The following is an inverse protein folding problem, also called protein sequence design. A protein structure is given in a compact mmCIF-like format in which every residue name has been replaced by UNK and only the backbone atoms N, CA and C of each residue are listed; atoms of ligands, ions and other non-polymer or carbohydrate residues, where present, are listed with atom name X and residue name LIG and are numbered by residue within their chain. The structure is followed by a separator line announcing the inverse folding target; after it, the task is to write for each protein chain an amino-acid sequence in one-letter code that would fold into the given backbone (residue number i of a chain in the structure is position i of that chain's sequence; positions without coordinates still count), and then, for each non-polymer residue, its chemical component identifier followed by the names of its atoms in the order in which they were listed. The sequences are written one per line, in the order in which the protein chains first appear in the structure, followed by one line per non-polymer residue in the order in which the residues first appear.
data_IF_714923867098
#
_entry.id   IF_714923867098
#
_cell.length_a   1.000
_cell.length_b   1.000
_cell.length_c   1.000
_cell.angle_alpha   90.00
_cell.angle_beta   90.00
_cell.angle_gamma   90.00
#
_symmetry.space_group_name_H-M   'P 1'
#
loop_
_entity.id
_entity.type
_entity.pdbx_description
1 polymer ?
#
# COMPACT_ATOMS: atom_id res chain seq x y z
N UNK A 1 -10.95 5.40 -11.60
CA UNK A 1 -10.60 7.39 -11.72
C UNK A 1 -9.60 7.26 -12.10
N UNK A 2 -8.79 8.01 -12.92
CA UNK A 2 -7.94 8.32 -13.24
C UNK A 2 -7.33 9.55 -13.34
N UNK A 3 -5.99 9.82 -13.25
CA UNK A 3 -5.18 11.47 -13.03
C UNK A 3 -5.18 11.52 -14.10
N UNK A 4 -5.73 13.11 -14.40
CA UNK A 4 -5.18 13.56 -15.51
C UNK A 4 -4.34 14.59 -15.90
N UNK A 5 -4.20 15.37 -15.04
CA UNK A 5 -2.88 16.22 -14.52
C UNK A 5 -2.45 16.16 -13.24
N UNK A 6 -1.35 16.50 -13.56
CA UNK A 6 -0.54 16.45 -11.77
C UNK A 6 0.64 16.94 -11.94
N UNK A 7 0.62 18.11 -10.61
CA UNK A 7 1.99 18.87 -10.37
C UNK A 7 2.27 19.10 -9.41
N UNK A 8 3.76 18.73 -9.70
CA UNK A 8 4.46 18.52 -8.30
C UNK A 8 5.81 20.01 -8.36
N UNK A 9 5.79 20.57 -7.07
CA UNK A 9 6.33 21.65 -6.72
C UNK A 9 7.52 21.56 -5.87
N UNK A 10 8.79 21.57 -6.16
CA UNK A 10 9.53 21.55 -4.87
C UNK A 10 10.07 20.11 -4.13
N UNK A 11 10.20 19.06 -4.88
CA UNK A 11 10.13 17.64 -4.20
C UNK A 11 11.27 17.02 -4.40
N UNK A 12 12.23 17.20 -3.51
CA UNK A 12 13.45 16.35 -4.08
C UNK A 12 13.79 17.22 -4.95
N UNK A 13 14.88 16.43 -5.90
CA UNK A 13 15.18 17.50 -7.32
C UNK A 13 14.33 18.28 -8.29
N UNK A 14 12.87 17.58 -8.37
CA UNK A 14 12.30 18.34 -8.96
C UNK A 14 11.97 19.56 -8.50
N UNK A 15 11.86 20.76 -9.45
CA UNK A 15 11.49 22.02 -9.10
C UNK A 15 9.97 22.44 -8.83
N UNK A 16 9.77 21.92 -10.15
CA UNK A 16 8.42 22.33 -10.75
C UNK A 16 8.72 21.90 -12.16
N UNK A 17 7.24 20.68 -11.97
CA UNK A 17 6.81 19.77 -12.97
C UNK A 17 5.35 19.35 -13.47
N UNK A 18 5.11 19.78 -14.97
CA UNK A 18 3.44 19.64 -14.76
C UNK A 18 3.07 18.71 -15.58
N UNK A 19 2.49 17.46 -15.54
CA UNK A 19 2.41 16.17 -16.49
C UNK A 19 1.09 16.48 -16.82
N UNK A 20 0.64 15.56 -18.02
CA UNK A 20 -0.79 15.21 -18.35
C UNK A 20 -0.88 13.36 -18.58
N UNK A 21 -0.92 12.93 -17.59
CA UNK A 21 -0.79 11.20 -17.46
C UNK A 21 -1.99 10.89 -18.04
N UNK A 22 -1.78 9.64 -19.69
CA UNK A 22 -2.74 8.88 -20.08
C UNK A 22 -3.71 8.02 -19.24
N UNK A 23 -4.48 7.96 -19.57
CA UNK A 23 -5.51 7.07 -18.33
C UNK A 23 -5.05 5.28 -18.11
N UNK A 24 -4.48 5.17 -19.13
CA UNK A 24 -3.98 4.12 -19.36
C UNK A 24 -2.81 3.84 -18.73
N UNK A 25 -1.67 3.96 -19.48
CA UNK A 25 -0.28 3.52 -19.09
C UNK A 25 0.64 4.89 -19.14
N UNK A 26 1.59 5.14 -18.48
CA UNK A 26 2.62 5.84 -18.56
C UNK A 26 3.89 5.72 -18.13
N UNK A 27 4.66 5.92 -19.03
CA UNK A 27 6.43 5.33 -18.93
C UNK A 27 7.27 6.53 -18.64
N UNK A 28 7.76 6.71 -17.77
CA UNK A 28 8.75 7.32 -16.85
C UNK A 28 10.12 7.08 -17.60
N UNK A 29 10.83 7.42 -18.55
CA UNK A 29 12.15 7.31 -19.06
C UNK A 29 13.14 8.37 -18.43
N UNK A 30 14.59 8.12 -18.72
CA UNK A 30 15.30 9.40 -18.38
C UNK A 30 17.20 8.84 -17.47
N UNK A 31 17.96 9.59 -17.60
CA UNK A 31 18.84 9.13 -16.96
C UNK A 31 19.24 9.14 -15.03
N UNK A 32 20.03 8.37 -14.81
CA UNK A 32 19.68 8.03 -12.77
C UNK A 32 20.05 9.61 -12.56
N UNK A 33 19.14 10.08 -11.44
CA UNK A 33 19.45 11.63 -10.80
C UNK A 33 18.00 12.20 -11.40
N UNK A 34 17.55 12.34 -12.82
CA UNK A 34 16.06 12.75 -13.46
C UNK A 34 14.66 12.70 -12.99
N UNK A 35 14.95 12.48 -11.56
CA UNK A 35 13.59 12.67 -10.78
C UNK A 35 12.39 11.53 -11.23
N UNK A 36 12.51 10.70 -12.30
CA UNK A 36 11.72 9.68 -12.23
C UNK A 36 11.26 8.85 -10.62
N UNK A 37 12.22 8.45 -9.89
CA UNK A 37 11.40 8.11 -8.87
C UNK A 37 10.66 9.29 -7.62
N UNK A 38 11.03 10.53 -7.87
CA UNK A 38 10.58 11.58 -7.41
C UNK A 38 9.10 11.68 -8.01
N UNK A 39 8.99 11.36 -9.03
CA UNK A 39 7.44 11.46 -9.29
C UNK A 39 6.67 10.35 -9.02
N UNK A 40 7.20 9.12 -8.89
CA UNK A 40 6.53 8.08 -8.62
C UNK A 40 6.11 8.61 -7.01
N UNK A 41 7.46 9.19 -5.90
CA UNK A 41 7.28 9.51 -4.56
C UNK A 41 6.46 10.78 -4.15
N UNK A 42 6.22 11.52 -5.32
CA UNK A 42 5.02 12.48 -4.72
C UNK A 42 3.33 11.98 -5.35
N UNK A 43 3.61 11.15 -6.01
CA UNK A 43 2.03 10.46 -6.46
C UNK A 43 1.81 9.09 -4.49
N UNK A 44 2.83 8.89 -4.66
CA UNK A 44 2.53 7.95 -3.11
C UNK A 44 2.32 8.84 -2.10
N UNK A 45 3.16 10.28 -2.19
CA UNK A 45 2.92 11.10 -1.21
C UNK A 45 1.48 11.71 -1.05
N UNK A 46 0.60 11.67 -2.12
CA UNK A 46 -0.35 12.50 -2.89
C UNK A 46 -1.79 11.36 -2.54
N UNK A 47 -1.19 10.31 -2.52
CA UNK A 47 -2.10 8.52 -2.23
C UNK A 47 -2.29 8.72 -0.50
N UNK A 48 -0.77 8.40 -0.26
CA UNK A 48 -0.87 7.48 1.31
C UNK A 48 -0.37 8.90 2.24
N UNK A 49 -0.29 10.11 1.99
CA UNK A 49 0.24 11.06 2.80
C UNK A 49 1.92 10.95 3.02
N UNK A 50 2.81 10.34 2.68
CA UNK A 50 3.97 10.05 3.66
C UNK A 50 5.20 9.47 1.78
N UNK A 51 6.33 9.57 2.50
CA UNK A 51 6.97 9.10 1.21
C UNK A 51 7.48 7.43 2.04
N UNK A 52 7.54 6.99 0.64
CA UNK A 52 8.21 5.57 0.62
C UNK A 52 9.89 5.32 0.63
N UNK A 53 10.83 6.49 0.49
CA UNK A 53 11.77 6.72 0.97
C UNK A 53 12.43 6.89 1.87
N UNK A 54 11.29 8.06 2.28
CA UNK A 54 12.18 8.79 3.91
C UNK A 54 10.88 9.24 5.13
N UNK A 55 10.88 8.73 6.10
CA UNK A 55 10.37 9.03 7.35
C UNK A 55 10.40 10.95 7.37
N UNK A 56 11.62 11.23 7.12
CA UNK A 56 11.84 12.97 6.84
C UNK A 56 11.01 13.80 6.21
N UNK A 57 10.29 14.67 6.31
CA UNK A 57 9.76 15.51 6.16
C UNK A 57 10.88 16.16 5.24
N UNK A 58 12.00 16.97 6.29
CA UNK A 58 12.79 17.75 5.58
C UNK A 58 13.62 17.46 3.96
N UNK A 59 14.00 15.92 4.14
CA UNK A 59 14.37 15.05 2.79
C UNK A 59 13.50 15.30 1.75
N UNK A 60 11.91 15.00 1.89
CA UNK A 60 11.23 15.17 0.81
C UNK A 60 11.08 16.57 0.25
N UNK A 61 11.45 17.91 0.93
CA UNK A 61 11.09 18.94 0.72
C UNK A 61 12.59 18.97 -0.01
N UNK A 62 12.56 19.93 -1.81
CA UNK A 62 13.87 20.98 -2.31
C UNK A 62 14.81 21.54 -1.19
N UNK A 63 16.79 21.43 -1.27
CA UNK A 63 16.59 21.86 -0.46
C UNK A 63 16.88 23.43 -0.12
N UNK A 64 16.70 24.29 -0.92
CA UNK A 64 16.15 25.19 -1.21
C UNK A 64 14.65 26.16 -0.75
N UNK A 65 14.09 24.63 -0.38
CA UNK A 65 12.66 25.47 -0.10
C UNK A 65 12.22 24.89 1.08
N UNK A 66 10.98 26.07 2.06
CA UNK A 66 10.56 25.80 3.02
C UNK A 66 9.01 24.80 2.76
N UNK A 67 8.88 24.50 1.51
CA UNK A 67 8.02 23.12 1.48
C UNK A 67 7.54 22.63 -0.10
N UNK A 68 7.18 21.50 -0.07
CA UNK A 68 6.50 20.74 -1.07
C UNK A 68 5.47 20.30 -1.87
N UNK A 69 4.89 20.46 -2.37
CA UNK A 69 3.89 20.41 -3.17
C UNK A 69 3.04 19.53 -4.17
N UNK A 70 2.31 18.36 -4.07
CA UNK A 70 1.91 17.72 -5.17
C UNK A 70 0.51 18.38 -5.22
N UNK A 71 -0.21 18.36 -6.17
CA UNK A 71 -1.42 18.76 -6.84
C UNK A 71 -2.00 17.82 -7.85
N UNK A 72 -3.00 16.85 -7.77
CA UNK A 72 -4.19 16.24 -8.87
C UNK A 72 -5.02 16.55 -9.23
N UNK A 73 -5.36 16.37 -10.87
CA UNK A 73 -6.66 16.70 -10.97
C UNK A 73 -7.42 15.10 -11.67
N UNK A 74 -8.03 14.99 -11.38
CA UNK A 74 -9.08 13.63 -11.62
C UNK A 74 -10.10 13.40 -13.14
N UNK A 75 -10.36 12.51 -13.64
CA UNK A 75 -11.02 12.47 -15.08
C UNK A 75 -12.61 12.66 -14.21
N UNK A 76 -13.25 12.46 -13.44
CA UNK A 76 -14.44 12.86 -12.65
C UNK A 76 -14.72 14.70 -12.63
N UNK A 77 -13.19 15.26 -12.66
CA UNK A 77 -13.22 16.50 -12.24
C UNK A 77 -12.88 16.60 -11.15
N UNK A 78 -12.64 16.20 -10.06
CA UNK A 78 -12.14 16.36 -9.01
C UNK A 78 -11.18 15.97 -8.59
N UNK A 79 -10.53 17.16 -7.96
CA UNK A 79 -9.13 17.27 -7.16
C UNK A 79 -8.78 16.65 -5.77
N UNK A 80 -6.76 16.69 -6.05
CA UNK A 80 -6.52 16.42 -4.66
C UNK A 80 -5.06 17.36 -4.52
N UNK A 81 -4.99 17.98 -3.15
CA UNK A 81 -3.61 18.56 -3.23
C UNK A 81 -3.16 18.07 -1.53
N UNK A 82 -1.56 17.86 -1.72
CA UNK A 82 -0.70 17.76 -0.42
C UNK A 82 0.33 18.77 -0.45
N UNK A 83 0.21 19.84 0.85
CA UNK A 83 1.69 20.31 0.86
C UNK A 83 2.26 19.99 1.85
N UNK A 84 3.40 19.40 1.77
CA UNK A 84 4.77 19.04 2.86
C UNK A 84 5.51 20.25 3.25
N UNK A 85 5.57 20.82 4.39
CA UNK A 85 6.53 21.86 5.38
C UNK A 85 7.27 21.08 5.52
N UNK A 86 8.93 21.71 5.38
CA UNK A 86 9.76 21.31 6.09
C UNK A 86 10.52 20.97 7.53
N UNK A 87 9.31 21.42 8.05
CA UNK A 87 9.08 21.18 9.39
C UNK A 87 8.27 20.04 10.31
N UNK A 88 7.65 20.01 9.16
CA UNK A 88 6.73 18.22 9.10
C UNK A 88 5.21 18.72 8.97
N UNK A 89 4.92 20.21 9.00
CA UNK A 89 3.33 20.17 8.47
C UNK A 89 2.68 19.92 7.37
N UNK A 90 1.65 19.79 7.47
CA UNK A 90 0.56 18.99 6.45
C UNK A 90 -0.20 20.03 6.61
N UNK A 91 -0.72 20.52 4.95
CA UNK A 91 -1.68 20.95 4.36
C UNK A 91 -2.33 20.04 3.41
N UNK A 92 -3.70 19.36 3.21
CA UNK A 92 -4.66 18.78 2.71
C UNK A 92 -5.81 19.43 1.82
N UNK A 93 -6.28 19.23 0.73
CA UNK A 93 -6.99 19.77 0.01
C UNK A 93 -7.75 18.45 -0.67
N UNK A 94 -9.07 18.73 -1.03
CA UNK A 94 -9.93 17.16 -1.60
C UNK A 94 -11.17 18.05 -1.74
N UNK A 95 -11.29 18.40 -3.30
CA UNK A 95 -12.66 19.04 -4.00
C UNK A 95 -13.23 19.96 -3.70
N UNK A 96 -11.85 21.27 -3.37
CA UNK A 96 -12.34 22.20 -3.11
C UNK A 96 -12.37 22.66 -1.42
N UNK A 97 -12.00 21.47 -0.69
CA UNK A 97 -12.43 21.50 0.45
C UNK A 97 -10.50 21.60 1.41
N UNK A 98 -10.71 22.53 2.21
CA UNK A 98 -9.69 22.23 2.66
C UNK A 98 -9.44 21.54 4.48
N UNK A 99 -10.67 21.37 4.78
CA UNK A 99 -10.53 21.04 6.20
C UNK A 99 -11.01 19.24 5.95
N UNK A 100 -10.00 18.65 5.22
CA UNK A 100 -10.45 17.27 5.00
C UNK A 100 -9.11 16.71 6.02
N UNK A 101 -9.40 15.36 6.46
CA UNK A 101 -8.60 14.49 6.90
C UNK A 101 -7.48 13.60 5.72
N UNK A 102 -6.17 13.17 6.31
CA UNK A 102 -5.85 12.20 5.38
C UNK A 102 -6.84 11.02 4.75
N UNK A 103 -7.05 10.36 5.70
CA UNK A 103 -7.78 9.60 5.10
C UNK A 103 -9.17 9.29 3.95
N UNK A 104 -10.00 11.22 3.74
CA UNK A 104 -10.19 11.15 3.20
C UNK A 104 -9.30 11.59 1.73
N UNK A 105 -8.20 11.90 1.49
CA UNK A 105 -7.19 11.76 0.64
C UNK A 105 -6.87 10.91 -0.11
N UNK A 106 -6.35 9.66 0.75
CA UNK A 106 -6.51 8.68 0.88
C UNK A 106 -7.31 7.83 0.17
N UNK A 107 -8.52 8.03 0.33
CA UNK A 107 -9.87 7.44 -0.45
C UNK A 107 -10.33 7.70 -1.84
N UNK A 108 -9.84 9.13 -2.05
CA UNK A 108 -9.35 9.39 -3.04
C UNK A 108 -8.83 9.19 -4.08
N UNK A 109 -7.26 8.53 -3.78
CA UNK A 109 -6.32 8.20 -4.72
C UNK A 109 -6.14 6.99 -4.27
N UNK A 110 -6.59 5.82 -4.34
CA UNK A 110 -6.05 4.25 -3.81
C UNK A 110 -4.80 4.20 -4.54
N UNK A 111 -3.40 4.15 -4.02
CA UNK A 111 -2.42 3.89 -4.32
C UNK A 111 -1.46 2.74 -3.91
N UNK A 112 -1.50 1.63 -5.28
CA UNK A 112 -0.44 0.76 -4.77
C UNK A 112 0.81 0.85 -5.50
N UNK A 113 2.09 0.90 -4.76
CA UNK A 113 3.30 0.86 -5.02
C UNK A 113 3.52 -0.53 -5.05
N UNK A 114 4.37 -1.00 -5.84
CA UNK A 114 5.20 -1.72 -6.27
C UNK A 114 6.83 -1.26 -6.07
N UNK A 115 7.69 -1.66 -5.30
CA UNK A 115 8.49 -1.41 -4.85
C UNK A 115 9.49 -2.56 -4.67
N UNK A 116 10.83 -2.58 -4.31
CA UNK A 116 12.29 -3.54 -3.97
C UNK A 116 11.95 -4.12 -2.12
N UNK A 117 11.00 -3.01 -1.34
CA UNK A 117 10.10 -3.40 -0.28
C UNK A 117 9.14 -3.93 -0.31
N UNK A 118 8.74 -4.00 -1.58
CA UNK A 118 7.02 -4.73 -1.63
C UNK A 118 7.58 -6.18 -1.11
N UNK A 119 8.82 -7.22 -1.25
CA UNK A 119 9.52 -8.33 -0.96
C UNK A 119 9.07 -8.45 0.21
N UNK A 120 9.14 -7.72 1.53
CA UNK A 120 8.49 -7.99 2.96
C UNK A 120 7.01 -8.56 2.74
N UNK A 121 6.45 -8.40 1.85
CA UNK A 121 5.09 -9.08 2.33
C UNK A 121 5.37 -11.24 2.11
N UNK A 122 6.23 -11.12 1.24
CA UNK A 122 6.68 -12.28 2.03
C UNK A 122 7.91 -13.13 2.95
N UNK A 123 8.87 -12.05 2.97
CA UNK A 123 9.93 -12.49 2.86
C UNK A 123 10.23 -11.54 4.96
N UNK A 124 9.50 -10.93 5.01
CA UNK A 124 9.32 -10.17 6.42
C UNK A 124 8.30 -10.58 7.25
N UNK A 125 7.98 -10.57 8.55
CA UNK A 125 6.51 -10.61 9.67
C UNK A 125 5.58 -10.31 9.33
N UNK A 126 4.30 -10.82 9.88
CA UNK A 126 3.06 -10.21 9.52
C UNK A 126 2.58 -9.19 9.26
N UNK A 127 3.31 -8.12 9.77
CA UNK A 127 3.01 -6.54 9.48
C UNK A 127 2.61 -6.16 8.44
N UNK A 128 3.67 -6.39 7.92
CA UNK A 128 3.68 -5.85 5.85
C UNK A 128 2.03 -6.66 5.40
N UNK A 129 1.86 -7.57 5.84
CA UNK A 129 0.93 -8.57 5.12
C UNK A 129 -0.66 -8.09 5.72
N UNK A 130 -0.37 -7.74 7.04
CA UNK A 130 -1.72 -6.84 7.97
C UNK A 130 -1.72 -5.43 7.11
N UNK A 131 -0.88 -4.94 7.00
CA UNK A 131 -0.92 -3.60 6.33
C UNK A 131 -1.48 -3.73 5.02
N UNK A 132 -1.48 -5.02 4.59
CA UNK A 132 -1.68 -4.90 2.67
C UNK A 132 -3.33 -5.46 2.73
N UNK A 133 -3.67 -6.41 3.85
CA UNK A 133 -4.61 -6.57 4.43
C UNK A 133 -5.81 -5.07 4.58
N UNK A 134 -5.35 -5.07 5.51
CA UNK A 134 -6.17 -3.56 6.02
C UNK A 134 -6.36 -2.43 4.69
N UNK A 135 -5.01 -2.23 4.33
CA UNK A 135 -5.24 -1.10 2.98
C UNK A 135 -6.45 -1.85 1.79
N UNK A 136 -6.64 -2.81 1.63
CA UNK A 136 -7.39 -3.62 1.02
C UNK A 136 -8.87 -2.62 1.44
N UNK A 137 -9.23 -3.88 2.71
CA UNK A 137 -10.42 -3.62 3.35
C UNK A 137 -10.56 -1.96 3.56
N UNK A 138 -9.65 -1.21 3.62
CA UNK A 138 -10.28 0.13 3.80
C UNK A 138 -10.75 0.67 2.62
N UNK A 139 -10.34 0.64 1.41
CA UNK A 139 -11.27 0.54 0.44
C UNK A 139 -12.37 0.57 -0.41
N UNK A 140 -12.54 -0.86 0.47
CA UNK A 140 -13.86 -1.47 0.27
C UNK A 140 -14.88 -1.18 1.04
N UNK A 141 -14.75 -1.35 2.05
CA UNK A 141 -15.55 -1.18 3.39
C UNK A 141 -15.63 0.58 4.49
N UNK A 142 -15.93 0.88 4.31
CA UNK A 142 -16.42 2.48 4.75
C UNK A 142 -16.17 2.65 5.97
N UNK A 143 -16.79 1.76 6.81
CA UNK A 143 -16.91 1.25 8.18
C UNK A 143 -15.44 0.65 8.87
N UNK A 144 -15.09 0.10 7.78
CA UNK A 144 -13.50 -0.01 8.28
C UNK A 144 -12.52 0.57 9.36
N UNK A 145 -11.98 1.46 8.92
CA UNK A 145 -11.65 2.83 9.75
C UNK A 145 -11.77 3.66 10.65
N UNK A 146 -13.12 3.47 11.05
CA UNK A 146 -13.24 4.61 12.12
C UNK A 146 -13.71 3.28 13.60
N UNK A 147 -13.58 1.86 12.88
CA UNK A 147 -13.56 0.58 13.93
C UNK A 147 -12.43 0.24 13.71
N UNK A 148 -11.15 0.40 13.02
CA UNK A 148 -10.21 0.17 13.48
C UNK A 148 -9.30 1.20 14.30
N UNK A 149 -9.59 2.33 14.25
CA UNK A 149 -9.45 3.81 15.01
C UNK A 149 -9.39 3.61 16.38
N UNK A 150 -10.84 3.29 16.71
CA UNK A 150 -11.35 2.46 18.01
C UNK A 150 -10.38 1.30 18.35
N UNK A 151 -10.50 0.24 17.87
CA UNK A 151 -9.64 -0.54 18.38
C UNK A 151 -7.87 -0.14 18.48
N UNK A 152 -7.19 0.57 17.61
CA UNK A 152 -5.99 1.14 17.76
C UNK A 152 -6.15 1.63 19.38
N UNK A 153 -6.54 2.75 19.18
CA UNK A 153 -6.88 3.46 20.96
C UNK A 153 -6.67 2.82 22.17
N UNK A 154 -7.69 1.72 21.92
CA UNK A 154 -7.91 0.87 23.28
C UNK A 154 -7.06 0.05 23.32
N UNK A 155 -6.36 -0.86 22.54
CA UNK A 155 -5.23 -1.24 22.37
C UNK A 155 -3.96 -0.55 23.14
N UNK A 156 -3.55 0.56 22.67
CA UNK A 156 -3.10 1.32 22.81
C UNK A 156 -2.89 1.71 24.47
N UNK A 157 -4.24 1.96 24.66
CA UNK A 157 -4.54 2.35 26.02
C UNK A 157 -4.19 0.88 27.21
N UNK A 158 -4.84 -0.16 26.70
CA UNK A 158 -4.11 -1.49 27.20
C UNK A 158 -3.16 -1.96 27.42
N UNK A 159 -2.14 -1.54 26.37
CA UNK A 159 -1.08 -1.68 26.22
C UNK A 159 -0.22 -0.72 27.41
N UNK A 160 -0.78 0.65 27.29
CA UNK A 160 0.48 1.53 28.67
C UNK A 160 -0.23 1.09 29.87
N UNK A 161 -1.53 0.49 30.07
CA UNK A 161 -1.83 0.27 31.52
C UNK A 161 -1.24 -1.16 31.91
N UNK A 162 -0.90 -2.22 30.92
CA UNK A 162 0.22 -3.41 31.33
C UNK A 162 1.39 -2.56 31.38
N UNK A 163 1.97 -2.28 31.05
CA UNK A 163 2.95 -1.42 31.63
C UNK A 163 3.93 -0.66 32.54
N UNK A 164 2.18 -0.04 33.17
CA UNK A 164 2.47 0.99 34.19
C UNK A 164 2.14 0.25 35.81
N UNK A 165 1.85 -1.36 35.16
CA UNK A 165 1.85 -1.84 36.59
C UNK A 165 0.54 -1.89 37.66
N UNK A 166 -0.48 -0.86 37.15
CA UNK A 166 -1.25 0.06 38.11
C UNK A 166 -2.87 -0.37 38.10
N UNK A 167 -3.45 -1.41 37.24
CA UNK A 167 -4.75 -1.84 36.99
C UNK A 167 -4.58 -3.23 37.30
N UNK A 168 -6.04 -3.91 37.92
CA UNK A 168 -6.24 -4.86 38.74
C UNK A 168 -7.06 -5.54 37.24
N UNK A 169 -6.96 -6.71 37.34
CA UNK A 169 -7.88 -7.80 36.33
C UNK A 169 -9.36 -7.17 36.09
N UNK A 170 -9.93 -6.69 37.12
CA UNK A 170 -11.25 -6.24 37.43
C UNK A 170 -11.33 -5.15 36.06
N UNK A 171 -10.37 -4.21 37.01
CA UNK A 171 -10.93 -2.92 36.00
C UNK A 171 -10.87 -2.90 34.80
N UNK A 172 -10.06 -3.28 34.07
CA UNK A 172 -9.64 -3.80 32.63
C UNK A 172 -10.95 -4.24 31.90
N UNK A 173 -11.83 -5.18 32.81
CA UNK A 173 -13.12 -5.60 31.79
C UNK A 173 -14.04 -4.40 30.87
N UNK A 174 -14.10 -3.04 31.52
CA UNK A 174 -14.81 -2.64 30.71
C UNK A 174 -14.22 -2.29 29.43
N UNK A 175 -12.43 -2.08 29.16
CA UNK A 175 -12.13 -1.68 27.94
C UNK A 175 -12.24 -3.01 27.08
N UNK A 176 -12.38 -4.02 27.86
CA UNK A 176 -12.15 -5.31 27.36
C UNK A 176 -13.48 -5.40 26.32
N UNK A 177 -14.33 -5.04 26.53
CA UNK A 177 -15.90 -4.83 25.98
C UNK A 177 -16.22 -4.32 24.55
N UNK A 178 -15.57 -3.50 24.63
CA UNK A 178 -15.24 -2.65 23.56
C UNK A 178 -14.27 -2.31 22.46
N UNK A 179 -13.39 -2.66 22.89
CA UNK A 179 -12.16 -3.36 22.22
C UNK A 179 -12.11 -5.01 21.44
N UNK A 180 -13.08 -5.96 22.50
CA UNK A 180 -13.46 -6.91 21.44
C UNK A 180 -14.78 -7.06 20.52
N UNK A 181 -15.51 -5.94 20.65
CA UNK A 181 -16.40 -5.80 20.00
C UNK A 181 -16.07 -4.98 19.01
N UNK A 182 -15.31 -4.49 18.50
CA UNK A 182 -14.34 -3.57 17.33
C UNK A 182 -13.07 -4.63 16.86
N UNK A 183 -12.77 -5.61 17.62
CA UNK A 183 -11.61 -6.58 17.39
C UNK A 183 -12.98 -7.71 15.82
N UNK A 184 -13.84 -8.38 16.66
CA UNK A 184 -14.79 -8.93 15.82
C UNK A 184 -15.34 -8.53 14.83
N UNK A 185 -15.61 -6.98 14.59
CA UNK A 185 -15.68 -6.36 13.49
C UNK A 185 -14.63 -6.17 12.70
N UNK A 186 -13.35 -5.93 13.23
CA UNK A 186 -12.21 -6.55 12.03
C UNK A 186 -12.07 -7.33 11.46
N UNK A 187 -12.45 -8.60 12.18
CA UNK A 187 -12.09 -9.47 11.76
C UNK A 187 -12.82 -10.10 10.20
N UNK A 188 -14.10 -9.57 11.03
CA UNK A 188 -15.62 -9.85 9.69
C UNK A 188 -15.33 -9.04 8.79
N UNK A 189 -14.89 -8.13 8.28
CA UNK A 189 -14.68 -6.85 7.55
C UNK A 189 -12.97 -7.40 6.69
N UNK A 190 -11.95 -8.29 7.29
CA UNK A 190 -11.10 -9.08 6.73
C UNK A 190 -11.64 -9.77 6.27
N UNK A 191 -12.39 -10.91 7.03
CA UNK A 191 -13.17 -12.20 5.72
C UNK A 191 -13.64 -12.10 4.79
N UNK A 192 -14.79 -10.78 4.69
CA UNK A 192 -15.58 -10.95 3.56
C UNK A 192 -14.74 -10.19 2.75
N UNK A 193 -14.12 -9.64 2.89
CA UNK A 193 -12.60 -9.06 2.02
C UNK A 193 -12.11 -10.11 1.16
N UNK A 194 -11.81 -10.74 2.34
CA UNK A 194 -10.58 -11.99 1.64
C UNK A 194 -11.23 -13.03 0.85
N UNK A 195 -12.75 -13.28 1.18
CA UNK A 195 -13.96 -13.91 -0.19
C UNK A 195 -14.20 -13.74 -1.40
N UNK A 196 -13.88 -12.23 -1.46
CA UNK A 196 -13.94 -11.15 -2.70
C UNK A 196 -12.40 -11.31 -3.24
N UNK A 197 -11.63 -10.82 -2.17
CA UNK A 197 -10.05 -11.14 -3.27
C UNK A 197 -9.56 -12.40 -3.35
N UNK A 198 -9.57 -13.08 -3.00
CA UNK A 198 -9.46 -14.81 -2.89
C UNK A 198 -9.47 -15.42 -4.57
N UNK A 199 -10.40 -15.21 -5.03
CA UNK A 199 -10.76 -15.57 -6.52
C UNK A 199 -9.53 -14.86 -7.84
N UNK A 200 -9.44 -13.60 -7.25
CA UNK A 200 -8.52 -12.70 -8.01
C UNK A 200 -7.37 -12.98 -8.04
N UNK A 201 -6.91 -13.67 -6.67
CA UNK A 201 -5.50 -13.65 -6.70
C UNK A 201 -5.61 -15.07 -7.05
N UNK A 202 -5.99 -16.11 -7.32
CA UNK A 202 -5.74 -17.44 -7.58
C UNK A 202 -5.90 -17.35 -9.10
N UNK A 203 -6.65 -16.60 -10.01
CA UNK A 203 -6.57 -16.39 -11.08
C UNK A 203 -5.44 -15.20 -11.44
N UNK A 204 -4.52 -14.83 -10.56
CA UNK A 204 -3.36 -14.25 -11.00
C UNK A 204 -2.30 -15.03 -10.93
N UNK A 205 -2.34 -15.94 -9.99
CA UNK A 205 -1.53 -17.11 -10.01
C UNK A 205 -1.12 -17.58 -10.52
N UNK A 206 -2.53 -18.47 -11.26
CA UNK A 206 -2.66 -19.15 -12.09
C UNK A 206 -1.79 -18.72 -13.21
N UNK A 207 -2.35 -17.32 -14.06
CA UNK A 207 -1.54 -17.33 -14.71
C UNK A 207 0.08 -16.52 -14.64
N UNK A 208 0.52 -16.30 -13.31
CA UNK A 208 2.22 -15.91 -13.31
C UNK A 208 2.83 -17.17 -13.11
N UNK A 209 1.95 -18.32 -12.07
CA UNK A 209 2.97 -19.25 -11.71
C UNK A 209 2.12 -20.49 -12.12
N UNK A 210 1.88 -21.01 -13.15
CA UNK A 210 0.47 -22.22 -13.32
C UNK A 210 1.51 -23.53 -12.84
N UNK A 211 2.59 -23.89 -12.73
CA UNK A 211 3.17 -24.80 -12.02
C UNK A 211 3.08 -24.96 -10.71
N UNK A 212 2.46 -24.03 -9.85
CA UNK A 212 2.93 -23.78 -9.00
C UNK A 212 1.61 -23.95 -7.61
N UNK A 213 0.65 -24.90 -7.00
CA UNK A 213 -0.25 -24.76 -6.05
C UNK A 213 0.05 -24.09 -5.10
N UNK A 214 -0.45 -22.92 -5.29
CA UNK A 214 -0.13 -21.93 -3.89
C UNK A 214 -1.48 -21.41 -3.34
N UNK A 215 -1.47 -21.11 -2.14
CA UNK A 215 -2.75 -21.26 -1.28
C UNK A 215 -2.60 -20.07 0.11
N UNK A 216 -3.50 -18.75 0.33
CA UNK A 216 -3.99 -18.01 1.12
C UNK A 216 -4.50 -18.86 2.27
N UNK A 217 -3.65 -18.52 3.48
CA UNK A 217 -4.32 -18.55 5.08
C UNK A 217 -3.93 -17.18 5.37
N UNK A 218 -5.66 -17.39 6.24
CA UNK A 218 -5.49 -16.28 6.85
C UNK A 218 -5.82 -16.79 8.45
N UNK A 219 -5.28 -15.77 9.27
CA UNK A 219 -5.45 -16.21 10.60
C UNK A 219 -5.21 -15.22 11.32
N UNK A 220 -6.58 -14.45 12.05
CA UNK A 220 -7.04 -13.84 13.15
C UNK A 220 -6.28 -13.38 14.48
N UNK A 221 -5.70 -14.01 14.78
CA UNK A 221 -4.91 -13.62 15.81
C UNK A 221 -4.97 -14.09 17.18
N UNK A 222 -6.58 -14.65 16.95
CA UNK A 222 -7.00 -15.44 18.26
C UNK A 222 -7.96 -16.28 17.92
N UNK A 223 -8.11 -17.13 19.11
CA UNK A 223 -8.92 -18.24 18.56
C UNK A 223 -10.78 -17.36 18.29
N UNK A 224 -11.41 -17.31 17.73
CA UNK A 224 -12.22 -16.83 17.06
C UNK A 224 -13.60 -17.77 17.71
N UNK A 225 -13.69 -18.90 17.66
CA UNK A 225 -14.76 -19.68 18.48
C UNK A 225 -14.96 -19.69 20.08
N UNK A 226 -13.95 -18.83 20.63
CA UNK A 226 -14.42 -17.84 22.06
C UNK A 226 -13.75 -16.72 22.48
N UNK A 227 -14.90 -16.01 23.24
CA UNK A 227 -15.02 -14.67 23.35
C UNK A 227 -13.36 -14.16 23.57
N UNK A 228 -13.29 -13.55 22.92
CA UNK A 228 -11.94 -12.58 23.16
C UNK A 228 -11.68 -12.10 24.49
N UNK A 229 -12.71 -11.41 24.99
CA UNK A 229 -12.64 -11.09 26.45
C UNK A 229 -12.01 -12.31 27.30
N UNK A 230 -12.54 -13.50 27.87
CA UNK A 230 -12.19 -14.74 28.09
C UNK A 230 -10.50 -14.90 27.59
N UNK A 231 -10.30 -14.90 26.57
CA UNK A 231 -9.10 -15.29 26.38
C UNK A 231 -8.05 -14.08 26.86
N UNK A 232 -8.13 -12.79 26.78
CA UNK A 232 -7.54 -11.54 27.61
C UNK A 232 -7.21 -11.73 28.98
N UNK A 233 -8.29 -12.38 29.46
CA UNK A 233 -8.21 -12.74 30.99
C UNK A 233 -7.65 -13.89 31.40
N UNK A 234 -7.26 -14.78 30.63
CA UNK A 234 -6.54 -15.97 30.57
C UNK A 234 -4.88 -16.11 30.31
N UNK A 235 -4.78 -14.61 29.24
CA UNK A 235 -3.28 -14.51 29.23
C UNK A 235 -2.97 -13.44 29.75
N UNK A 236 -3.43 -12.31 30.48
CA UNK A 236 -3.35 -11.63 31.50
C UNK A 236 -2.28 -11.44 32.14
N UNK A 237 -1.78 -12.27 32.68
CA UNK A 237 -0.38 -12.21 33.77
C UNK A 237 0.79 -12.33 32.65
N UNK A 238 0.52 -12.92 31.39
CA UNK A 238 1.77 -13.02 30.23
C UNK A 238 2.04 -12.18 29.52
N UNK A 239 0.38 -10.99 29.20
CA UNK A 239 0.52 -9.93 28.46
C UNK A 239 1.22 -8.74 29.70
N UNK A 240 0.93 -8.91 30.82
CA UNK A 240 1.88 -8.14 31.80
C UNK A 240 3.34 -7.78 32.16
N UNK A 241 3.78 -9.44 32.13
CA UNK A 241 4.81 -9.74 32.04
C UNK A 241 5.59 -8.99 30.59
N UNK A 242 5.21 -9.60 29.30
CA UNK A 242 5.50 -8.81 27.88
C UNK A 242 5.09 -7.25 27.49
N UNK A 243 4.20 -6.30 28.75
CA UNK A 243 4.28 -5.04 28.94
C UNK A 243 3.02 -4.76 27.68
N UNK A 244 2.61 -5.64 26.74
CA UNK A 244 1.86 -5.86 25.65
C UNK A 244 0.93 -7.17 24.96
N UNK A 245 -0.21 -6.60 24.78
CA UNK A 245 -1.50 -7.69 24.40
C UNK A 245 -0.70 -8.73 23.30
N UNK A 246 -0.89 -9.83 23.66
CA UNK A 246 -0.49 -11.31 22.87
C UNK A 246 -1.28 -11.84 21.99
N UNK A 247 -2.77 -11.54 22.13
CA UNK A 247 -3.74 -12.16 21.02
C UNK A 247 -4.40 -10.89 20.69
N UNK A 248 -5.32 -10.81 19.29
CA UNK A 248 -5.84 -9.93 18.80
C UNK A 248 -5.83 -9.62 17.28
N UNK A 249 -6.84 -9.00 17.05
CA UNK A 249 -6.53 -8.91 15.27
C UNK A 249 -5.52 -8.21 14.90
N UNK A 250 -4.82 -7.39 15.90
CA UNK A 250 -3.14 -6.86 15.68
C UNK A 250 -1.79 -8.06 15.50
N UNK A 251 -2.18 -9.21 15.86
CA UNK A 251 -1.25 -10.48 15.49
C UNK A 251 -2.20 -10.98 14.35
N UNK A 252 -2.94 -10.92 13.90
CA UNK A 252 -3.51 -11.41 12.73
C UNK A 252 -2.59 -11.97 10.99
N UNK A 253 -2.62 -12.52 10.89
CA UNK A 253 -1.57 -12.81 9.45
C UNK A 253 -2.28 -13.54 8.23
N UNK A 254 -1.71 -12.98 7.03
CA UNK A 254 -1.85 -13.46 6.12
C UNK A 254 -0.89 -14.13 4.81
N UNK A 255 -0.67 -15.47 4.89
CA UNK A 255 0.31 -16.48 4.46
C UNK A 255 0.00 -16.62 3.21
N UNK A 256 0.86 -17.03 2.52
CA UNK A 256 1.00 -17.75 1.40
C UNK A 256 2.24 -18.64 1.67
N UNK A 257 1.22 -20.38 1.22
CA UNK A 257 1.40 -20.99 1.01
C UNK A 257 1.65 -22.20 0.35
N UNK A 258 2.66 -23.07 -0.10
CA UNK A 258 2.62 -23.87 -1.23
C UNK A 258 2.42 -25.37 -0.41
N UNK A 259 1.19 -26.00 -0.34
CA UNK A 259 0.71 -27.39 0.63
C UNK A 259 1.07 -26.48 2.27
N UNK A 260 1.44 -27.46 2.98
CA UNK A 260 1.96 -26.80 4.80
C UNK A 260 3.09 -26.21 4.41
N UNK A 261 4.29 -25.76 3.81
CA UNK A 261 5.66 -25.14 3.62
C UNK A 261 4.84 -23.57 3.29
N UNK A 262 5.46 -22.49 4.18
CA UNK A 262 5.71 -21.52 3.48
C UNK A 262 6.35 -20.98 2.28
N UNK A 263 6.01 -19.94 1.53
CA UNK A 263 5.71 -19.55 0.17
C UNK A 263 7.46 -19.21 0.08
N UNK A 264 7.99 -18.25 1.14
CA UNK A 264 8.95 -17.93 1.66
C UNK A 264 10.45 -18.77 1.58
N UNK A 265 9.80 -19.57 2.15
CA UNK A 265 11.07 -20.91 2.37
C UNK A 265 11.18 -21.53 0.90
N UNK A 266 10.34 -21.92 0.06
CA UNK A 266 10.18 -22.75 -1.66
C UNK A 266 10.09 -22.53 -2.36
N UNK A 267 9.92 -20.53 -2.28
CA UNK A 267 9.77 -20.31 -3.86
C UNK A 267 11.21 -19.59 -4.27
N UNK A 268 11.39 -19.52 -5.48
CA UNK A 268 12.89 -19.04 -5.69
C UNK A 268 13.05 -17.79 -5.71
N UNK A 269 13.69 -16.62 -5.37
CA UNK A 269 13.55 -14.91 -5.66
C UNK A 269 12.57 -14.41 -7.11
N UNK A 270 12.52 -15.15 -8.37
CA UNK A 270 11.75 -14.70 -9.18
C UNK A 270 10.04 -14.97 -8.99
N UNK A 271 10.07 -16.74 -8.48
CA UNK A 271 8.59 -16.78 -8.11
C UNK A 271 8.10 -15.82 -6.90
N UNK A 272 8.98 -15.46 -5.98
CA UNK A 272 8.79 -14.49 -4.56
C UNK A 272 7.86 -13.23 -5.49
N UNK A 273 8.47 -13.07 -6.41
CA UNK A 273 8.78 -11.52 -7.51
C UNK A 273 6.99 -11.71 -8.00
N UNK A 274 6.77 -12.87 -8.64
CA UNK A 274 5.32 -12.80 -9.34
C UNK A 274 4.18 -12.98 -8.30
N UNK A 275 4.65 -13.33 -7.38
CA UNK A 275 3.82 -13.58 -5.76
C UNK A 275 3.47 -12.09 -5.00
N UNK A 276 4.32 -11.82 -5.51
CA UNK A 276 4.02 -10.41 -4.79
C UNK A 276 3.61 -9.16 -5.71
N UNK A 277 3.59 -9.64 -6.75
CA UNK A 277 3.09 -8.67 -8.10
C UNK A 277 1.54 -9.05 -8.05
N UNK A 278 1.31 -10.34 -7.78
CA UNK A 278 -0.07 -11.31 -7.99
C UNK A 278 -0.72 -10.53 -7.00
N UNK A 279 -0.25 -10.31 -5.91
CA UNK A 279 -0.93 -10.06 -4.56
C UNK A 279 -1.55 -8.84 -5.00
N UNK A 280 0.14 -8.32 -4.87
CA UNK A 280 -0.77 -6.72 -5.48
C UNK A 280 -1.60 -5.86 -6.09
N UNK A 281 -1.65 -6.41 -7.29
CA UNK A 281 -2.52 -6.54 -9.09
C UNK A 281 -3.63 -7.31 -8.14
N UNK A 282 -4.00 -7.95 -7.75
CA UNK A 282 -5.21 -8.67 -7.95
C UNK A 282 -6.22 -7.68 -6.51
N UNK A 283 -5.35 -6.97 -5.73
CA UNK A 283 -5.68 -5.83 -4.80
C UNK A 283 -6.54 -4.89 -5.58
N UNK A 284 -5.78 -4.61 -6.59
CA UNK A 284 -6.35 -3.53 -7.63
C UNK A 284 -7.62 -3.24 -8.05
N UNK A 285 -8.13 -4.51 -8.46
CA UNK A 285 -9.77 -5.08 -8.89
C UNK A 285 -10.79 -4.99 -8.11
N UNK A 286 -10.49 -4.92 -6.77
CA UNK A 286 -12.17 -4.42 -6.06
C UNK A 286 -12.28 -3.49 -6.62
N UNK A 287 -14.02 -3.24 -6.43
CA UNK A 287 -14.95 -2.17 -7.13
C UNK A 287 -14.68 -1.53 -6.81
N UNK A 288 -14.24 -0.73 -6.49
CA UNK A 288 -13.95 0.75 -5.46
C UNK A 288 -13.54 1.40 -7.11
N UNK A 289 -13.21 1.19 -8.28
CA UNK A 289 -12.42 2.53 -8.88
C UNK A 289 -11.21 2.31 -8.61
N UNK A 290 -10.28 2.67 -9.79
CA UNK A 290 -9.13 3.34 -10.58
C UNK A 290 -8.10 2.50 -9.68
N UNK A 291 -7.12 2.12 -9.45
CA UNK A 291 -6.00 1.78 -8.64
C UNK A 291 -4.80 2.55 -9.29
N UNK A 292 -3.77 3.06 -9.42
CA UNK A 292 -2.88 3.44 -9.76
C UNK A 292 -2.16 2.65 -8.78
N UNK A 293 -1.47 1.46 -9.48
CA UNK A 293 -0.17 1.10 -9.28
C UNK A 293 1.40 1.79 -9.95
N UNK A 294 1.92 1.89 -9.11
CA UNK A 294 3.21 2.63 -9.72
C UNK A 294 4.65 1.41 -9.17
N UNK A 295 5.16 1.36 -10.37
CA UNK A 295 5.45 0.28 -10.29
C UNK A 295 7.91 1.26 -9.96
N UNK A 296 8.47 0.27 -9.32
CA UNK A 296 9.25 1.18 -8.80
C UNK A 296 10.39 -0.35 -9.27
N UNK A 297 11.43 -0.29 -10.14
CA UNK A 297 12.28 -1.59 -10.33
C UNK A 297 13.92 -0.60 -10.02
N UNK A 298 14.44 -1.00 -8.74
CA UNK A 298 15.50 -0.18 -8.22
C UNK A 298 16.58 -1.02 -9.11
N UNK A 299 17.84 0.03 -8.56
CA UNK A 299 19.13 0.19 -8.81
C UNK A 299 19.45 -1.79 -9.33
N UNK A 300 19.18 -2.35 -8.60
CA UNK A 300 19.64 -4.08 -8.84
C UNK A 300 19.56 -5.23 -10.14
N UNK A 301 18.44 -4.07 -11.51
CA UNK A 301 18.68 -5.01 -12.21
C UNK A 301 19.04 -3.96 -13.32
N UNK A 302 19.38 -4.26 -13.98
CA UNK A 302 20.44 -3.28 -15.34
C UNK A 302 19.35 -3.26 -16.39
N UNK A 303 18.19 -4.09 -16.28
CA UNK A 303 17.46 -4.43 -17.18
C UNK A 303 16.25 -4.05 -17.50
N UNK A 304 15.81 -2.96 -16.34
CA UNK A 304 14.44 -2.07 -16.03
C UNK A 304 14.79 -0.98 -15.39
N UNK A 305 15.37 -0.20 -15.78
CA UNK A 305 15.30 1.37 -15.68
C UNK A 305 14.10 2.65 -15.38
N UNK A 306 12.93 1.62 -15.71
CA UNK A 306 11.92 1.92 -16.00
C UNK A 306 11.02 2.42 -14.45
N UNK A 307 10.07 3.48 -14.68
CA UNK A 307 8.74 3.37 -13.47
C UNK A 307 7.44 3.50 -14.18
N UNK A 308 6.90 2.60 -13.96
CA UNK A 308 5.03 2.85 -14.58
C UNK A 308 4.11 3.22 -13.80
N UNK A 309 3.58 3.91 -13.73
CA UNK A 309 2.17 3.85 -13.68
C UNK A 309 1.12 3.70 -14.49
N UNK A 310 0.04 2.77 -13.79
CA UNK A 310 -0.79 1.71 -14.40
C UNK A 310 -2.06 2.01 -13.82
N UNK A 311 -3.27 2.58 -14.42
CA UNK A 311 -4.84 2.60 -14.12
C UNK A 311 -4.92 1.16 -14.44
N UNK A 312 -6.20 0.55 -13.48
CA UNK A 312 -6.91 -0.46 -13.68
C UNK A 312 -7.83 -0.56 -14.67
N UNK A 313 -7.61 -1.20 -16.05
CA UNK A 313 -8.15 -1.85 -16.98
C UNK A 313 -7.45 -2.69 -17.96
N UNK A 314 -7.89 -3.50 -17.94
CA UNK A 314 -7.39 -4.55 -19.03
C UNK A 314 -6.17 -4.49 -19.02
N UNK A 315 -5.22 -5.14 -18.92
CA UNK A 315 -3.36 -5.40 -18.90
C UNK A 315 -3.15 -6.70 -19.12
N UNK A 316 -4.18 -7.47 -19.72
CA UNK A 316 -3.87 -9.19 -20.25
C UNK A 316 -2.46 -9.22 -20.69
N UNK A 317 -2.32 -8.53 -22.22
CA UNK A 317 -1.02 -8.91 -22.41
C UNK A 317 0.19 -7.58 -22.51
N UNK A 318 0.34 -6.88 -20.90
CA UNK A 318 1.30 -5.85 -20.74
C UNK A 318 2.34 -6.09 -19.91
N UNK A 319 2.05 -7.79 -19.50
CA UNK A 319 3.68 -8.23 -18.91
C UNK A 319 4.53 -8.86 -19.89
N UNK A 320 4.01 -9.35 -21.07
CA UNK A 320 4.53 -10.08 -22.26
C UNK A 320 5.45 -8.92 -22.54
N UNK A 321 4.81 -7.92 -22.94
CA UNK A 321 5.16 -6.60 -23.71
C UNK A 321 6.44 -5.84 -23.01
N UNK A 322 6.39 -5.83 -21.73
CA UNK A 322 6.98 -5.13 -20.63
C UNK A 322 8.07 -6.21 -20.61
N UNK A 323 8.35 -7.22 -20.74
CA UNK A 323 9.55 -8.28 -20.97
C UNK A 323 10.68 -8.08 -22.22
N UNK A 324 9.70 -8.06 -23.68
CA UNK A 324 10.66 -7.92 -24.79
C UNK A 324 11.62 -6.04 -24.94
N UNK A 325 10.73 -5.09 -23.78
CA UNK A 325 11.22 -3.62 -24.24
C UNK A 325 12.39 -2.93 -23.22
N UNK A 326 12.74 -4.29 -22.57
CA UNK A 326 13.45 -4.08 -21.75
C UNK A 326 15.38 -3.86 -22.44
N UNK A 327 15.32 -3.71 -23.74
CA UNK A 327 16.34 -3.88 -24.56
C UNK A 327 17.31 -3.22 -25.08
N UNK A 328 16.55 -1.72 -25.43
CA UNK A 328 17.17 -1.07 -26.21
C UNK A 328 17.49 0.58 -25.14
N UNK A 329 18.53 1.05 -25.47
CA UNK A 329 18.91 2.13 -24.48
C UNK A 329 18.00 3.24 -25.42
N UNK A 330 17.22 4.38 -24.81
CA UNK A 330 16.95 5.40 -25.16
C UNK A 330 17.47 6.61 -24.50
N UNK A 331 18.75 7.26 -25.45
CA UNK A 331 19.26 8.46 -24.57
C UNK A 331 18.89 10.12 -24.60
N UNK A 332 17.32 10.02 -24.58
CA UNK A 332 17.19 11.72 -24.35
C UNK A 332 16.28 11.92 -23.08
N UNK A 333 16.54 12.84 -22.46
CA UNK A 333 16.57 13.27 -21.09
C UNK A 333 14.73 14.05 -21.00
N UNK A 334 14.84 13.64 -20.19
CA UNK A 334 13.04 14.93 -19.76
C UNK A 334 11.97 14.45 -20.31
N UNK A 335 11.45 13.14 -21.39
CA UNK A 335 10.21 13.29 -21.59
C UNK A 335 8.92 12.18 -20.93
N UNK A 336 8.29 12.41 -20.76
CA UNK A 336 7.37 11.42 -20.63
C UNK A 336 6.58 11.39 -21.48
N UNK A 337 6.87 9.59 -21.67
CA UNK A 337 6.04 9.33 -23.27
C UNK A 337 5.10 8.47 -23.27
N UNK A 338 3.79 8.01 -23.35
CA UNK A 338 3.17 6.68 -23.67
C UNK A 338 3.80 5.75 -24.51
N UNK A 339 3.07 4.86 -23.66
CA UNK A 339 4.10 3.17 -24.86
C UNK A 339 3.42 3.30 -25.95
N UNK A 340 2.44 4.05 -26.27
CA UNK A 340 2.18 3.99 -27.87
C UNK A 340 3.36 5.46 -28.53
N UNK A 341 3.65 6.16 -27.92
CA UNK A 341 5.15 6.92 -28.46
C UNK A 341 6.28 6.21 -28.75
N UNK A 342 6.77 5.60 -27.50
CA UNK A 342 7.85 4.69 -27.50
C UNK A 342 7.95 3.69 -28.38
N UNK A 343 6.66 2.95 -28.64
CA UNK A 343 6.49 1.96 -29.75
C UNK A 343 6.72 2.18 -31.11
N UNK A 344 5.91 3.53 -31.33
CA UNK A 344 6.18 4.14 -32.56
C UNK A 344 7.83 4.27 -33.10
N UNK A 345 8.60 5.09 -32.42
CA UNK A 345 9.73 5.20 -32.65
C UNK A 345 10.69 4.29 -32.74
N UNK A 346 10.06 2.70 -32.19
CA UNK A 346 11.24 1.88 -32.31
C UNK A 346 11.10 0.98 -33.45
N UNK A 347 9.43 1.70 -34.45
CA UNK A 347 9.20 0.59 -35.57
C UNK A 347 9.61 1.30 -36.65
N UNK A 348 10.14 3.23 -36.69
CA UNK A 348 10.87 3.71 -37.69
C UNK A 348 11.92 4.13 -37.53
#
# INVERSE_FOLDING_TARGET
MSVVRLEIAHLRNLQSVSLLPHPHLNLLTGANGSGKTSVLEALHLLGLGRSFRSGRARRLVNDAESACTVFAQFADGGQAGIRRGANGETALKVDNSSQVTLAQLVHRLPLCLLDPESMDLLDAGSKPRRAQLDWGVFHVEHRFYPVWLRYQRALKQRNSLLRSGNIGRLESAVWHREMAESARQLHAFRENYLAQWQPQWEARIAAFLPEQSLSLEYTPGWDVALPLEDQWAETWERDVDRGHTQIGPHRADLRVKRGTAPADEVLSRGQKKLVVCAMKRSLARLPAGVIGSAYYFGKRYPILRYSVAVPTVHTEGLIEDMALYCGTSCKDTHSIRTVRQVLADLTS
#
